data_IF_131241626180
#
_entry.id   IF_131241626180
#
_cell.length_a   1.000
_cell.length_b   1.000
_cell.length_c   1.000
_cell.angle_alpha   90.00
_cell.angle_beta   90.00
_cell.angle_gamma   90.00
#
_symmetry.space_group_name_H-M   'P 1'
#
loop_
_entity.id
_entity.type
_entity.pdbx_description
1 polymer ?
#
# COMPACT_ATOMS: atom_id res chain seq x y z
N UNK A 1 -16.97 6.23 18.40
CA UNK A 1 -17.12 6.33 17.29
C UNK A 1 -16.30 6.04 16.46
N UNK A 2 -16.27 4.81 16.02
CA UNK A 2 -15.22 4.21 15.20
C UNK A 2 -14.31 4.98 14.20
N UNK A 3 -13.56 5.35 13.99
CA UNK A 3 -12.61 5.78 13.03
C UNK A 3 -12.23 4.35 12.15
N UNK A 4 -13.52 4.25 11.45
CA UNK A 4 -13.06 3.30 10.33
C UNK A 4 -12.69 4.30 9.04
N UNK A 5 -11.48 4.06 8.62
CA UNK A 5 -10.56 4.87 7.71
C UNK A 5 -10.99 4.31 6.38
N UNK A 6 -11.63 4.19 5.44
CA UNK A 6 -11.93 4.17 3.94
C UNK A 6 -10.46 4.61 3.85
N UNK A 7 -9.52 3.69 3.86
CA UNK A 7 -8.21 3.54 2.76
C UNK A 7 -8.60 2.24 1.64
N UNK A 8 -8.99 2.97 0.27
CA UNK A 8 -8.82 2.36 -0.45
C UNK A 8 -7.71 2.23 -0.69
N UNK A 9 -7.31 1.51 -1.42
CA UNK A 9 -5.66 1.19 -1.74
C UNK A 9 -5.42 1.11 -3.43
N UNK A 10 -5.90 2.62 -3.39
CA UNK A 10 -5.11 3.20 -4.58
C UNK A 10 -3.93 4.00 -3.70
N UNK A 11 -2.71 3.31 -3.45
CA UNK A 11 -1.81 4.13 -2.56
C UNK A 11 -1.45 5.10 -3.31
N UNK A 12 -1.24 6.14 -2.41
CA UNK A 12 -0.48 7.54 -2.54
C UNK A 12 -1.53 8.56 -3.26
N UNK A 13 -3.10 8.47 -3.48
CA UNK A 13 -3.57 9.18 -4.51
C UNK A 13 -5.01 8.96 -4.03
N UNK A 14 -5.61 8.65 -3.47
CA UNK A 14 -6.82 8.86 -2.63
C UNK A 14 -7.11 10.09 -2.21
N UNK A 15 -7.17 11.25 -3.29
CA UNK A 15 -8.01 12.10 -2.71
C UNK A 15 -8.65 12.77 -4.11
N UNK A 16 -8.34 11.64 -5.67
CA UNK A 16 -8.59 12.11 -7.05
C UNK A 16 -10.06 10.62 -7.23
N UNK A 17 -10.93 11.04 -6.75
CA UNK A 17 -12.42 9.96 -6.85
C UNK A 17 -13.55 9.95 -6.21
N UNK A 18 -13.96 11.54 -5.32
CA UNK A 18 -15.37 12.02 -5.29
C UNK A 18 -15.06 13.28 -4.63
N UNK A 19 -15.74 14.19 -4.98
CA UNK A 19 -15.97 15.67 -4.66
C UNK A 19 -15.11 16.18 -4.55
N UNK A 20 -14.83 16.93 -5.34
CA UNK A 20 -14.09 18.50 -5.56
C UNK A 20 -12.57 18.76 -4.50
N UNK A 21 -12.21 17.78 -3.84
CA UNK A 21 -10.67 17.81 -3.09
C UNK A 21 -9.59 17.77 -3.70
N UNK A 22 -8.74 18.42 -3.01
CA UNK A 22 -7.51 18.78 -3.07
C UNK A 22 -6.37 17.49 -3.27
N UNK A 23 -5.19 17.38 -4.68
CA UNK A 23 -4.93 15.51 -4.24
C UNK A 23 -4.10 15.71 -3.01
N UNK A 24 -3.85 14.86 -1.88
CA UNK A 24 -3.60 15.05 -0.64
C UNK A 24 -1.67 15.02 -1.01
N UNK A 25 -1.59 14.33 -2.15
CA UNK A 25 0.05 13.73 -2.36
C UNK A 25 0.19 14.62 -3.66
N UNK A 26 1.45 15.51 -4.21
CA UNK A 26 1.76 16.58 -5.39
C UNK A 26 2.96 15.13 -5.76
N UNK A 27 3.61 15.55 -6.96
CA UNK A 27 4.41 15.08 -7.76
C UNK A 27 4.57 14.03 -8.06
N UNK A 28 3.75 13.13 -8.32
CA UNK A 28 3.61 11.70 -8.60
C UNK A 28 4.11 10.66 -9.20
N UNK A 29 4.05 11.84 -10.52
CA UNK A 29 4.27 11.29 -11.80
C UNK A 29 3.22 10.52 -12.66
N UNK A 30 3.23 9.63 -13.47
CA UNK A 30 2.22 9.25 -14.26
C UNK A 30 1.12 8.16 -13.46
N UNK A 31 1.18 7.76 -12.19
CA UNK A 31 0.84 7.32 -11.23
C UNK A 31 -0.69 7.83 -11.23
N UNK A 32 -0.92 9.48 -10.79
CA UNK A 32 -1.82 9.94 -10.65
C UNK A 32 -2.99 9.88 -11.47
N UNK A 33 -2.72 9.09 -12.69
CA UNK A 33 -3.94 8.81 -13.72
C UNK A 33 -4.07 7.51 -14.17
N UNK A 34 -3.61 6.63 -13.02
CA UNK A 34 -3.29 5.00 -13.31
C UNK A 34 -3.04 4.49 -12.04
N UNK A 35 -3.38 4.93 -10.62
CA UNK A 35 -2.96 3.99 -9.90
C UNK A 35 -3.01 2.81 -10.02
N UNK A 36 -3.88 2.29 -10.14
CA UNK A 36 -4.60 0.55 -10.31
C UNK A 36 -3.28 -0.10 -11.09
N UNK A 37 -1.94 0.67 -11.96
CA UNK A 37 -1.33 0.04 -12.55
C UNK A 37 0.27 -0.62 -12.15
N UNK A 38 0.22 -0.54 -10.41
CA UNK A 38 1.66 -1.19 -10.01
C UNK A 38 1.76 -2.19 -10.57
N UNK A 39 2.00 -3.39 -11.49
CA UNK A 39 2.50 -4.38 -11.52
C UNK A 39 3.81 -4.89 -11.81
N UNK A 40 4.42 -5.74 -11.08
CA UNK A 40 5.34 -6.15 -11.32
C UNK A 40 5.46 -7.73 -10.85
N UNK A 41 6.45 -8.82 -11.38
CA UNK A 41 6.42 -9.99 -11.28
C UNK A 41 6.44 -10.25 -9.33
N UNK A 42 6.15 -11.09 -9.06
CA UNK A 42 6.02 -11.27 -7.81
C UNK A 42 7.11 -11.70 -6.88
N UNK A 43 7.43 -11.32 -5.97
CA UNK A 43 8.48 -11.23 -5.06
C UNK A 43 9.58 -9.72 -5.66
N UNK A 44 9.06 -9.07 -6.25
CA UNK A 44 10.02 -8.21 -7.06
C UNK A 44 9.75 -6.78 -5.65
N UNK A 45 10.79 -7.10 -4.90
CA UNK A 45 11.44 -6.22 -3.96
C UNK A 45 12.60 -5.72 -4.11
N UNK A 46 13.01 -4.44 -4.78
CA UNK A 46 14.24 -4.03 -5.37
C UNK A 46 14.25 -2.28 -4.14
N UNK A 47 15.06 -3.03 -3.65
CA UNK A 47 15.68 -1.42 -2.73
C UNK A 47 15.99 -0.16 -3.40
N UNK A 48 14.47 0.59 -2.96
CA UNK A 48 14.92 1.91 -3.54
C UNK A 48 13.83 1.77 -4.35
N UNK A 49 12.75 0.87 -4.52
CA UNK A 49 11.62 0.84 -5.94
C UNK A 49 10.52 0.51 -5.41
N UNK A 50 10.39 -0.22 -3.95
CA UNK A 50 8.92 -0.72 -3.48
C UNK A 50 8.18 -0.25 -3.63
N UNK A 51 7.59 1.24 -3.83
CA UNK A 51 6.63 1.78 -3.67
C UNK A 51 6.23 2.16 -5.43
N UNK A 52 7.14 2.01 -6.48
CA UNK A 52 7.00 2.18 -7.80
C UNK A 52 6.76 0.46 -8.34
N UNK A 53 7.70 -0.78 -7.75
CA UNK A 53 7.20 -1.50 -8.06
C UNK A 53 8.70 -1.53 -9.81
N UNK A 54 9.47 -0.54 -9.19
CA UNK A 54 10.90 -0.84 -10.54
C UNK A 54 10.53 0.08 -11.93
N UNK A 55 8.72 0.34 -11.93
CA UNK A 55 8.29 0.58 -13.19
C UNK A 55 9.03 1.76 -13.68
N UNK A 56 8.96 2.26 -14.34
CA UNK A 56 9.91 3.44 -14.98
C UNK A 56 8.95 4.97 -14.79
N UNK A 57 7.84 4.64 -14.90
CA UNK A 57 7.03 5.58 -14.87
C UNK A 57 6.62 6.34 -13.64
N UNK A 58 6.86 5.24 -12.58
CA UNK A 58 6.32 5.42 -11.49
C UNK A 58 7.21 5.50 -10.31
N UNK A 59 8.50 6.60 -11.11
CA UNK A 59 9.94 6.00 -10.08
C UNK A 59 9.35 7.47 -9.18
N UNK A 60 8.76 8.58 -9.42
CA UNK A 60 8.13 9.61 -8.37
C UNK A 60 7.85 9.17 -7.07
N UNK A 61 7.55 7.73 -6.46
CA UNK A 61 6.68 7.20 -5.64
C UNK A 61 8.01 6.71 -5.11
N UNK A 62 9.12 6.87 -5.25
CA UNK A 62 10.22 6.37 -4.34
C UNK A 62 11.13 7.14 -4.04
N UNK A 63 10.59 8.39 -4.12
CA UNK A 63 11.00 9.76 -3.31
C UNK A 63 10.67 9.14 -1.92
N UNK A 64 11.30 9.15 -1.12
CA UNK A 64 11.58 9.17 0.32
C UNK A 64 11.88 10.09 1.54
N UNK A 65 11.05 10.51 2.05
CA UNK A 65 11.41 12.01 3.34
C UNK A 65 10.13 11.62 4.53
N UNK A 66 10.81 12.01 5.40
CA UNK A 66 9.59 12.06 6.28
C UNK A 66 8.22 13.12 6.44
N UNK A 67 8.30 14.29 5.67
CA UNK A 67 7.37 15.05 4.80
C UNK A 67 6.96 15.02 3.48
N UNK A 68 7.29 14.33 2.56
CA UNK A 68 6.81 13.53 1.46
C UNK A 68 5.46 13.80 1.24
N UNK A 69 5.24 12.84 1.39
CA UNK A 69 3.62 11.97 1.47
C UNK A 69 2.78 11.99 2.70
N UNK A 70 1.47 12.34 2.66
CA UNK A 70 0.55 11.90 3.42
C UNK A 70 0.42 11.31 4.36
N UNK A 71 0.28 11.12 5.60
CA UNK A 71 0.20 9.72 6.22
C UNK A 71 -1.34 9.77 6.83
N UNK A 72 -1.61 8.71 6.82
CA UNK A 72 -3.46 7.96 6.93
C UNK A 72 -3.21 8.20 8.45
N UNK A 73 -3.96 8.83 9.78
CA UNK A 73 -3.98 8.77 11.22
C UNK A 73 -4.46 7.61 11.70
N UNK A 74 -4.21 6.33 11.78
CA UNK A 74 -4.74 4.91 12.12
C UNK A 74 -4.27 4.72 13.90
N UNK A 75 -4.84 3.85 14.06
CA UNK A 75 -4.43 3.25 15.83
C UNK A 75 -3.94 1.48 15.29
N UNK A 76 -3.39 1.47 16.08
CA UNK A 76 -2.72 0.13 16.58
C UNK A 76 -3.99 -0.73 16.83
N UNK A 77 -3.71 -2.08 16.95
CA UNK A 77 -4.82 -2.63 16.65
C UNK A 77 -5.53 -3.38 15.14
N UNK A 78 -6.75 -4.07 15.20
CA UNK A 78 -7.62 -3.91 14.11
C UNK A 78 -7.55 -2.52 13.40
N UNK A 79 -7.58 -2.90 11.74
CA UNK A 79 -7.09 -2.21 10.73
C UNK A 79 -7.88 -2.35 9.48
N UNK A 80 -9.05 -1.61 8.88
CA UNK A 80 -9.91 -2.42 7.52
C UNK A 80 -9.24 -1.68 6.54
N UNK A 81 -8.46 -3.10 5.50
CA UNK A 81 -8.10 -2.56 4.51
C UNK A 81 -9.19 -2.36 3.18
N UNK A 82 -9.15 -1.33 2.35
CA UNK A 82 -10.17 -1.74 1.10
C UNK A 82 -9.50 -1.71 -0.23
N UNK A 83 -9.40 -2.71 -0.64
CA UNK A 83 -9.12 -2.54 -2.54
C UNK A 83 -10.41 -2.53 -3.59
N UNK A 84 -9.94 -1.38 -4.76
CA UNK A 84 -10.31 -1.41 -5.40
C UNK A 84 -10.37 -1.92 -6.76
N UNK A 85 -10.86 -2.71 -7.31
CA UNK A 85 -10.21 -3.89 -8.49
C UNK A 85 -10.99 -2.75 -9.67
N UNK A 86 -9.94 -2.60 -10.49
CA UNK A 86 -10.32 -2.02 -12.25
C UNK A 86 -10.83 -3.18 -12.59
N UNK A 87 -9.79 -4.10 -12.67
CA UNK A 87 -9.98 -5.42 -13.17
C UNK A 87 -9.83 -6.60 -12.70
N UNK A 88 -10.64 -7.40 -12.34
CA UNK A 88 -10.88 -8.47 -11.31
C UNK A 88 -9.81 -9.80 -11.46
N UNK A 89 -8.81 -10.00 -10.58
CA UNK A 89 -7.76 -11.71 -11.32
C UNK A 89 -7.76 -12.37 -10.45
N UNK A 90 -7.93 -13.79 -10.51
CA UNK A 90 -8.18 -15.22 -9.75
C UNK A 90 -6.83 -15.09 -8.49
N UNK A 91 -6.96 -14.70 -7.25
CA UNK A 91 -6.51 -14.37 -6.36
C UNK A 91 -5.48 -15.26 -5.71
N UNK A 92 -4.24 -15.10 -5.59
CA UNK A 92 -3.46 -16.17 -4.97
C UNK A 92 -3.58 -15.65 -2.95
N UNK A 93 -2.74 -14.88 -3.39
CA UNK A 93 -2.44 -14.04 -1.78
C UNK A 93 -2.85 -13.04 -1.72
N UNK A 94 -3.10 -12.13 -0.39
CA UNK A 94 -3.11 -10.32 -0.17
C UNK A 94 -1.82 -10.60 0.59
N UNK A 95 -0.61 -9.70 1.14
CA UNK A 95 0.33 -9.44 1.94
C UNK A 95 0.58 -8.28 2.10
N UNK A 96 0.53 -8.29 3.24
CA UNK A 96 1.07 -6.68 4.24
C UNK A 96 2.20 -6.57 4.92
N UNK A 97 2.92 -5.83 4.72
CA UNK A 97 4.78 -5.56 5.38
C UNK A 97 4.52 -4.36 5.42
N UNK A 98 4.72 -4.38 7.21
CA UNK A 98 4.67 -2.73 8.00
C UNK A 98 6.27 -2.40 7.68
N UNK A 99 6.53 -1.43 8.03
CA UNK A 99 7.89 -0.99 8.18
C UNK A 99 8.10 -1.42 9.72
N UNK A 100 9.37 -1.65 10.10
CA UNK A 100 9.85 -2.04 11.48
C UNK A 100 9.98 -0.56 12.59
N UNK A 101 9.97 -1.17 13.79
CA UNK A 101 10.68 -0.12 14.57
C UNK A 101 11.70 0.33 14.32
N UNK A 102 12.22 1.87 14.24
CA UNK A 102 13.69 2.64 13.98
C UNK A 102 13.93 2.87 12.71
N UNK A 103 12.90 2.28 11.70
CA UNK A 103 13.01 2.42 10.26
C UNK A 103 13.56 4.20 10.03
N UNK A 104 14.24 3.96 8.70
CA UNK A 104 14.31 5.47 8.61
C UNK A 104 13.66 6.23 7.68
N UNK A 105 12.96 7.36 7.95
CA UNK A 105 12.02 7.75 6.79
C UNK A 105 12.44 8.64 5.98
N UNK A 106 13.71 9.01 6.15
CA UNK A 106 14.18 9.81 4.96
C UNK A 106 15.44 9.10 4.45
N UNK A 107 15.42 7.91 3.92
CA UNK A 107 15.98 6.60 3.41
C UNK A 107 15.20 6.26 2.50
N UNK A 108 15.29 5.71 1.11
CA UNK A 108 14.79 4.90 0.26
C UNK A 108 14.42 3.59 0.83
N UNK A 109 13.20 3.21 0.66
CA UNK A 109 12.72 1.70 1.08
C UNK A 109 13.12 1.06 0.93
N UNK A 110 13.55 -0.14 1.34
CA UNK A 110 14.24 -1.40 1.70
C UNK A 110 13.41 -2.45 2.15
N UNK A 111 13.27 -3.50 1.95
CA UNK A 111 11.95 -4.40 2.30
C UNK A 111 12.74 -5.04 3.18
N UNK A 112 13.65 -4.64 3.74
CA UNK A 112 14.33 -5.52 4.93
C UNK A 112 14.45 -4.69 6.22
N UNK A 113 14.23 -3.41 5.77
CA UNK A 113 13.09 -2.45 6.88
C UNK A 113 11.73 -2.82 7.52
N UNK A 114 11.05 -3.58 6.34
CA UNK A 114 9.57 -4.51 6.67
C UNK A 114 9.82 -5.92 7.28
N UNK A 115 8.74 -5.82 7.73
CA UNK A 115 8.25 -7.19 8.50
C UNK A 115 6.17 -7.63 7.99
N UNK A 116 6.27 -9.42 7.48
CA UNK A 116 5.49 -9.09 7.20
C UNK A 116 4.20 -9.40 8.22
N UNK A 117 3.26 -8.74 8.03
CA UNK A 117 2.43 -8.48 9.33
C UNK A 117 0.96 -9.34 9.04
N UNK A 118 0.56 -9.74 7.75
CA UNK A 118 -0.75 -10.48 7.46
C UNK A 118 -0.26 -11.41 5.92
N UNK A 119 -1.21 -12.56 6.35
CA UNK A 119 -1.50 -12.93 4.39
C UNK A 119 -3.00 -13.49 4.49
N UNK A 120 -3.26 -13.21 3.80
CA UNK A 120 -4.42 -13.92 3.67
C UNK A 120 -4.58 -14.46 2.16
N UNK A 121 -5.13 -15.91 2.32
CA UNK A 121 -4.72 -16.78 1.21
C UNK A 121 -6.21 -16.73 0.09
N UNK A 122 -6.73 -16.06 -0.82
CA UNK A 122 -7.83 -16.36 -1.65
C UNK A 122 -8.10 -17.48 -2.54
N UNK A 123 -6.82 -18.84 -2.13
CA UNK A 123 -7.33 -19.78 -3.10
C UNK A 123 -7.88 -19.67 -4.12
N UNK A 124 -7.19 -19.03 -4.93
CA UNK A 124 -7.57 -18.83 -6.48
C UNK A 124 -8.44 -18.57 -7.20
N UNK A 125 -9.33 -17.76 -5.94
CA UNK A 125 -10.80 -17.33 -6.46
C UNK A 125 -10.90 -16.02 -7.23
N UNK A 126 -11.80 -15.58 -7.86
CA UNK A 126 -12.12 -14.48 -8.09
C UNK A 126 -12.86 -13.20 -7.34
N UNK A 127 -11.77 -12.74 -6.67
CA UNK A 127 -12.43 -11.46 -5.41
C UNK A 127 -13.27 -10.62 -6.69
N UNK A 128 -14.33 -9.99 -5.17
CA UNK A 128 -15.30 -8.73 -5.86
C UNK A 128 -14.61 -7.60 -6.13
N UNK A 129 -15.29 -6.75 -6.74
CA UNK A 129 -14.40 -5.49 -7.20
C UNK A 129 -14.22 -4.96 -6.04
N UNK A 130 -14.77 -4.61 -4.76
CA UNK A 130 -14.44 -4.31 -3.85
C UNK A 130 -14.36 -5.19 -2.68
N UNK A 131 -12.95 -5.48 -2.38
CA UNK A 131 -12.56 -6.30 -1.17
C UNK A 131 -11.78 -5.41 0.19
N UNK A 132 -12.96 -5.86 1.22
CA UNK A 132 -12.70 -5.44 2.39
C UNK A 132 -12.00 -6.59 3.47
N UNK A 133 -10.24 -6.24 3.83
CA UNK A 133 -10.00 -7.02 4.45
C UNK A 133 -9.29 -6.51 5.99
N UNK A 134 -9.36 -7.10 6.62
CA UNK A 134 -8.97 -6.92 8.60
C UNK A 134 -7.91 -7.30 8.91
N UNK A 135 -6.51 -6.65 8.86
CA UNK A 135 -5.43 -6.65 9.23
C UNK A 135 -4.97 -6.24 10.52
N UNK A 136 -4.11 -6.75 11.27
CA UNK A 136 -3.50 -6.40 12.46
C UNK A 136 -2.67 -5.40 12.96
N UNK A 137 -2.63 -3.98 12.84
CA UNK A 137 -1.28 -3.48 13.16
C UNK A 137 -0.49 -3.76 14.61
N UNK A 138 0.80 -4.20 14.81
CA UNK A 138 1.37 -4.23 15.73
C UNK A 138 1.59 -3.08 16.79
N UNK A 139 1.37 -3.84 18.04
CA UNK A 139 1.32 -2.61 19.37
C UNK A 139 2.87 -1.89 19.49
N UNK A 140 3.40 -2.61 18.94
CA UNK A 140 5.07 -1.64 18.82
C UNK A 140 5.17 -0.49 17.75
N UNK A 141 4.21 -0.45 16.85
CA UNK A 141 4.25 0.72 15.74
C UNK A 141 3.71 1.73 16.89
N UNK A 142 4.62 2.89 16.12
CA UNK A 142 3.97 4.28 16.29
C UNK A 142 4.29 5.64 15.10
N UNK A 143 3.62 6.53 15.17
CA UNK A 143 4.41 7.32 13.99
C UNK A 143 4.12 7.22 13.22
N UNK A 144 5.27 8.02 11.89
CA UNK A 144 5.00 7.39 10.67
C UNK A 144 5.84 6.13 10.24
N UNK A 145 4.68 5.47 9.79
CA UNK A 145 4.92 3.72 9.17
C UNK A 145 4.89 3.45 7.93
N UNK A 146 5.68 2.81 6.77
CA UNK A 146 4.87 2.31 5.59
C UNK A 146 4.31 0.85 4.95
N UNK A 147 3.42 0.68 5.14
CA UNK A 147 2.59 -0.59 4.86
C UNK A 147 2.43 -0.61 3.02
N UNK A 148 3.18 -1.62 3.17
CA UNK A 148 3.28 -2.21 1.57
C UNK A 148 2.10 -3.73 1.37
N UNK A 149 1.57 -3.34 0.89
CA UNK A 149 0.24 -3.87 0.51
C UNK A 149 0.86 -4.97 -1.07
N UNK A 150 0.77 -6.28 -0.81
CA UNK A 150 0.87 -6.70 -2.70
C UNK A 150 0.00 -8.03 -2.67
N UNK A 151 -1.04 -7.34 -3.78
CA UNK A 151 -1.97 -8.52 -4.18
C UNK A 151 -1.15 -9.43 -5.47
N UNK A 152 -1.11 -10.74 -5.30
CA UNK A 152 0.03 -11.94 -5.89
C UNK A 152 -1.65 -12.22 -6.11
N UNK A 153 -1.47 -12.20 -7.91
CA UNK A 153 -2.33 -13.06 -8.56
C UNK A 153 -2.12 -14.51 -9.22
N UNK A 154 -3.30 -15.36 -9.05
CA UNK A 154 -2.96 -16.25 -9.10
C UNK A 154 -2.42 -17.41 -10.08
N UNK A 155 -2.86 -16.89 -11.36
CA UNK A 155 -2.76 -17.24 -12.97
C UNK A 155 -1.94 -16.63 -13.50
N UNK A 156 -0.99 -15.73 -13.42
CA UNK A 156 -0.07 -14.68 -13.64
C UNK A 156 1.52 -14.91 -12.40
N UNK A 157 2.42 -14.86 -13.22
CA UNK A 157 3.44 -14.47 -12.87
C UNK A 157 3.44 -13.37 -11.91
N UNK A 158 2.64 -12.28 -11.80
CA UNK A 158 2.90 -11.26 -11.34
C UNK A 158 2.10 -10.66 -9.99
N UNK A 159 2.46 -9.80 -9.50
CA UNK A 159 1.49 -9.09 -8.14
C UNK A 159 1.36 -7.64 -8.15
N UNK A 160 0.19 -7.19 -7.69
CA UNK A 160 -0.17 -5.48 -8.02
C UNK A 160 0.52 -4.98 -6.22
N UNK A 161 1.45 -3.91 -6.71
CA UNK A 161 2.31 -3.32 -5.57
C UNK A 161 1.78 -1.88 -5.13
N UNK A 162 1.49 -1.69 -3.39
CA UNK A 162 0.52 -0.62 -3.23
C UNK A 162 1.03 -0.52 -1.98
N UNK A 163 2.52 0.89 -1.40
CA UNK A 163 3.13 1.44 -0.61
C UNK A 163 1.54 2.48 -0.13
N UNK A 164 1.31 1.83 1.00
CA UNK A 164 0.38 3.51 2.08
C UNK A 164 1.14 4.07 3.11
N UNK A 165 1.34 5.57 3.17
CA UNK A 165 1.81 6.35 4.33
C UNK A 165 0.82 6.22 5.50
N UNK A 166 1.05 5.75 6.99
CA UNK A 166 0.86 5.66 8.00
C UNK A 166 0.47 6.65 9.24
N UNK A 167 0.42 7.35 9.95
CA UNK A 167 0.86 7.68 10.85
C UNK A 167 0.03 7.21 12.52
N UNK A 168 0.66 5.73 12.99
CA UNK A 168 0.24 4.83 13.84
C UNK A 168 -0.01 5.87 15.16
N UNK A 169 -1.15 6.17 15.60
CA UNK A 169 -1.40 6.21 17.34
C UNK A 169 -1.29 4.83 18.30
N UNK A 170 -1.67 4.86 19.63
CA UNK A 170 -2.43 4.02 20.16
C UNK A 170 -3.67 4.11 20.69
#
# INVERSE_FOLDING_TARGET
MESQICSYFYVRILDIGATGQKPLNTNVGQVQYEPQSIEAPKNTFIDGKLASANISSFLNLDEQTSTRWHQNQVKSGALTIKWHLTAQHKTSTWDYYLTRPGWNPNQPLSILNFEKITSIDDQGKLPAKDVAQTINIPTDRSGYNVLLGVWNISDTANAFYQAVDLNITK
#
